data_IF_552884396610
#
_entry.id   IF_552884396610
#
_cell.length_a   1.000
_cell.length_b   1.000
_cell.length_c   1.000
_cell.angle_alpha   90.00
_cell.angle_beta   90.00
_cell.angle_gamma   90.00
#
_symmetry.space_group_name_H-M   'P 1'
#
loop_
_entity.id
_entity.type
_entity.pdbx_description
1 polymer ?
#
# COMPACT_ATOMS: atom_id res chain seq x y z
N UNK A 1 -4.03 10.60 3.94
CA UNK A 1 -2.19 10.37 3.82
C UNK A 1 -1.28 10.30 4.75
N UNK A 2 -0.76 9.37 4.92
CA UNK A 2 0.11 8.73 6.08
C UNK A 2 1.79 9.40 5.58
N UNK A 3 2.78 10.37 6.60
CA UNK A 3 3.46 10.79 6.52
C UNK A 3 4.91 9.85 6.15
N UNK A 4 5.53 9.52 5.92
CA UNK A 4 7.01 7.96 6.17
C UNK A 4 7.83 8.53 7.08
N UNK A 5 7.65 9.49 8.05
CA UNK A 5 8.37 9.52 9.16
C UNK A 5 7.86 8.48 9.86
N UNK A 6 6.33 8.27 10.01
CA UNK A 6 5.91 7.17 11.20
C UNK A 6 7.13 5.59 11.07
N UNK A 7 7.45 5.25 9.64
CA UNK A 7 8.27 4.51 9.97
C UNK A 7 9.47 4.30 9.81
N UNK A 8 10.01 5.45 9.94
CA UNK A 8 11.35 5.75 10.27
C UNK A 8 12.23 4.73 11.06
N UNK A 9 13.37 4.38 10.72
CA UNK A 9 13.93 3.17 11.86
C UNK A 9 13.50 2.02 11.79
N UNK A 10 12.26 1.90 11.30
CA UNK A 10 12.11 -0.02 11.62
C UNK A 10 12.47 -0.82 10.03
N UNK A 11 12.88 -1.75 10.41
CA UNK A 11 13.41 -2.87 10.06
C UNK A 11 12.63 -2.94 8.78
N UNK A 12 13.60 -4.29 7.66
CA UNK A 12 13.29 -4.24 6.46
C UNK A 12 11.74 -4.84 6.65
N UNK A 13 10.78 -4.39 5.80
CA UNK A 13 9.94 -4.94 6.00
C UNK A 13 8.78 -4.81 7.26
N UNK A 14 8.97 -3.87 8.13
CA UNK A 14 8.45 -3.47 9.51
C UNK A 14 7.82 -2.66 9.00
N UNK A 15 7.32 -2.11 7.88
CA UNK A 15 6.36 -0.91 7.89
C UNK A 15 5.41 -1.50 7.32
N UNK A 16 5.35 -2.40 6.52
CA UNK A 16 4.54 -3.53 6.06
C UNK A 16 3.41 -4.13 7.13
N UNK A 17 4.42 -4.62 7.91
CA UNK A 17 4.09 -5.29 9.31
C UNK A 17 3.06 -4.44 10.47
N UNK A 18 3.62 -2.88 10.22
CA UNK A 18 2.78 -2.14 10.98
C UNK A 18 1.76 -1.61 10.30
N UNK A 19 1.51 -1.54 9.09
CA UNK A 19 0.42 -1.27 8.46
C UNK A 19 -0.80 -2.28 8.85
N UNK A 20 -0.76 -3.84 7.85
CA UNK A 20 -0.96 -5.19 7.63
C UNK A 20 -1.60 -5.78 8.84
N UNK A 21 -2.66 -4.88 9.35
CA UNK A 21 -2.78 -5.49 11.16
C UNK A 21 -3.85 -6.88 11.78
N UNK A 22 -4.64 -6.48 10.28
CA UNK A 22 -6.25 -7.03 10.74
C UNK A 22 -6.47 -8.37 9.72
N UNK A 23 -6.62 -9.68 9.99
CA UNK A 23 -7.12 -10.80 8.96
C UNK A 23 -8.52 -10.27 8.43
N UNK A 24 -8.78 -10.85 7.57
CA UNK A 24 -9.84 -10.57 6.61
C UNK A 24 -10.00 -9.23 6.16
N UNK A 25 -9.15 -7.84 5.58
CA UNK A 25 -8.78 -7.31 5.23
C UNK A 25 -7.97 -7.20 4.53
N UNK A 26 -8.21 -6.60 2.57
CA UNK A 26 -7.21 -6.55 2.31
C UNK A 26 -7.21 -4.97 2.27
N UNK A 27 -5.42 -4.64 2.23
CA UNK A 27 -4.54 -3.53 2.60
C UNK A 27 -4.10 -2.96 1.11
N UNK A 28 -4.56 -2.12 0.72
CA UNK A 28 -3.85 -1.45 -0.23
C UNK A 28 -2.66 0.16 0.11
N UNK A 29 -1.51 -0.43 -0.63
CA UNK A 29 -0.94 1.28 -0.53
C UNK A 29 -0.46 1.31 -1.39
N UNK A 30 -0.32 2.54 -1.82
CA UNK A 30 0.26 3.44 -2.38
C UNK A 30 2.30 4.28 -1.87
N UNK A 31 2.49 3.86 -2.46
CA UNK A 31 4.17 4.69 -2.07
C UNK A 31 4.19 5.83 -2.95
N UNK A 32 3.93 7.26 -2.69
CA UNK A 32 4.42 8.05 -2.86
C UNK A 32 5.18 9.23 -2.95
N UNK A 33 6.22 10.29 -3.65
CA UNK A 33 7.12 11.44 -3.34
C UNK A 33 6.32 12.49 -3.66
N UNK A 34 7.25 13.33 -3.11
CA UNK A 34 7.21 15.30 -3.67
C UNK A 34 8.34 14.74 -4.64
N UNK A 35 7.53 16.00 -5.98
CA UNK A 35 8.30 15.66 -6.91
C UNK A 35 7.86 15.04 -7.74
N UNK A 36 7.02 14.19 -7.91
CA UNK A 36 6.51 12.77 -9.00
C UNK A 36 5.45 12.65 -9.34
N UNK A 37 5.80 13.47 -10.83
CA UNK A 37 4.42 13.47 -11.51
C UNK A 37 3.55 12.14 -11.82
N UNK A 38 3.72 11.83 -11.50
CA UNK A 38 2.84 10.17 -12.16
C UNK A 38 2.37 9.87 -10.80
N UNK A 39 2.79 10.43 -9.19
CA UNK A 39 2.03 10.74 -7.87
C UNK A 39 0.84 10.87 -8.09
N UNK A 40 1.69 12.72 -8.74
CA UNK A 40 -0.05 13.52 -8.83
C UNK A 40 -0.84 13.55 -9.74
N UNK A 41 -0.73 13.01 -10.43
CA UNK A 41 -1.46 12.49 -11.87
C UNK A 41 -2.61 11.43 -11.26
N UNK A 42 -1.88 10.23 -10.40
CA UNK A 42 -2.37 9.72 -9.92
C UNK A 42 -3.26 9.31 -8.77
N UNK A 43 -2.84 10.48 -7.85
CA UNK A 43 -3.61 10.66 -6.41
C UNK A 43 -4.93 10.97 -6.75
N UNK A 44 -5.76 11.63 -7.55
CA UNK A 44 -7.42 11.91 -7.63
C UNK A 44 -8.08 10.46 -7.79
N UNK A 45 -7.33 9.77 -8.80
CA UNK A 45 -7.87 8.56 -9.39
C UNK A 45 -8.03 7.51 -8.16
N UNK A 46 -6.72 7.93 -7.66
CA UNK A 46 -6.63 6.64 -6.34
C UNK A 46 -7.58 6.65 -5.03
N UNK A 47 -7.61 8.11 -5.22
CA UNK A 47 -9.31 8.65 -3.86
C UNK A 47 -9.90 7.86 -4.28
N UNK A 48 -10.36 8.35 -5.63
CA UNK A 48 -11.79 8.02 -6.20
C UNK A 48 -12.03 6.67 -5.68
N UNK A 49 -11.19 5.72 -6.30
CA UNK A 49 -11.06 4.16 -5.73
C UNK A 49 -11.25 4.02 -4.96
N UNK A 50 -10.32 4.55 -3.72
CA UNK A 50 -10.92 4.43 -2.56
C UNK A 50 -12.00 4.55 -1.51
N UNK A 51 -12.35 5.80 -2.20
CA UNK A 51 -13.85 6.06 -1.74
C UNK A 51 -15.00 5.17 -2.18
N UNK A 52 -15.05 5.00 -3.45
CA UNK A 52 -16.09 3.91 -4.38
C UNK A 52 -15.50 2.41 -3.49
N UNK A 53 -14.77 1.77 -3.05
CA UNK A 53 -14.63 0.44 -3.12
C UNK A 53 -14.80 0.63 -1.32
N UNK A 54 -14.39 1.73 -0.77
CA UNK A 54 -14.65 1.63 0.61
C UNK A 54 -16.28 1.52 1.04
N UNK A 55 -17.13 2.33 0.06
CA UNK A 55 -18.05 2.65 0.24
C UNK A 55 -19.34 1.25 -0.11
N UNK A 56 -18.43 0.47 -1.21
CA UNK A 56 -19.24 -0.97 -1.75
C UNK A 56 -18.58 -2.54 -0.67
N UNK A 57 -17.60 -1.80 -0.15
CA UNK A 57 -17.06 -3.39 0.66
C UNK A 57 -16.87 -2.88 2.47
N UNK A 58 -17.26 -2.23 2.81
CA UNK A 58 -17.46 -1.39 4.32
C UNK A 58 -16.54 -2.40 4.99
N UNK A 59 -15.40 -1.89 5.73
CA UNK A 59 -14.18 -2.71 6.84
C UNK A 59 -13.48 -3.92 5.84
N UNK A 60 -13.41 -3.99 4.65
CA UNK A 60 -12.86 -5.24 4.41
C UNK A 60 -11.63 -4.57 3.17
N UNK A 61 -11.75 -3.78 3.13
CA UNK A 61 -10.56 -3.09 2.45
C UNK A 61 -9.93 -1.98 3.41
N UNK A 62 -8.77 -1.67 3.17
CA UNK A 62 -7.71 -0.50 4.44
C UNK A 62 -7.29 0.00 2.68
N UNK A 63 -7.25 1.24 2.47
CA UNK A 63 -6.72 2.06 1.48
C UNK A 63 -5.51 3.14 2.31
N UNK A 64 -4.05 2.85 1.83
CA UNK A 64 -3.06 4.38 2.29
C UNK A 64 -2.27 4.54 1.74
N UNK A 65 -1.98 5.96 1.69
CA UNK A 65 -1.58 6.73 0.83
C UNK A 65 -0.16 6.72 1.65
N UNK A 66 0.88 6.23 1.71
CA UNK A 66 2.41 6.69 2.50
C UNK A 66 3.35 7.42 1.69
N UNK A 67 3.55 8.97 1.99
CA UNK A 67 4.18 9.89 1.38
C UNK A 67 5.59 10.56 1.61
N UNK A 68 6.56 10.20 0.72
CA UNK A 68 7.81 10.50 1.31
C UNK A 68 8.33 11.98 0.71
N UNK A 69 8.95 12.80 1.86
CA UNK A 69 9.41 13.71 1.61
C UNK A 69 10.50 13.92 0.77
N UNK A 70 11.00 14.52 -0.34
CA UNK A 70 12.08 14.44 -1.04
C UNK A 70 12.39 15.43 -1.38
N UNK A 71 13.92 15.41 -0.65
CA UNK A 71 14.99 16.47 -0.07
C UNK A 71 16.48 16.33 -1.43
N UNK A 72 16.00 17.38 -1.93
CA UNK A 72 16.44 17.22 -3.49
C UNK A 72 18.42 16.84 -3.07
N UNK A 73 18.86 17.37 -2.19
CA UNK A 73 20.13 17.25 -1.81
C UNK A 73 20.80 15.72 -0.81
N UNK A 74 19.38 15.18 -0.22
CA UNK A 74 20.30 13.64 0.16
C UNK A 74 19.00 13.06 0.11
N UNK A 75 17.73 12.80 -0.23
CA UNK A 75 17.19 11.83 0.07
C UNK A 75 16.81 10.46 0.55
N UNK A 76 17.59 11.05 1.74
CA UNK A 76 18.20 9.66 2.91
C UNK A 76 16.18 9.13 3.04
N UNK A 77 15.61 9.87 2.86
CA UNK A 77 13.87 9.11 3.27
C UNK A 77 13.49 8.01 2.58
N UNK A 78 13.63 8.78 1.03
CA UNK A 78 13.13 8.15 -0.16
C UNK A 78 14.24 6.68 -0.25
N UNK A 79 15.47 6.64 0.26
CA UNK A 79 16.16 4.88 0.22
C UNK A 79 15.40 4.26 1.47
N UNK A 80 15.34 5.15 2.45
CA UNK A 80 15.08 4.35 3.82
C UNK A 80 13.28 3.91 3.76
N UNK A 81 12.32 4.53 2.69
CA UNK A 81 10.94 3.76 2.01
C UNK A 81 11.35 2.76 1.01
N UNK A 82 12.06 2.95 0.17
CA UNK A 82 12.42 1.53 -0.49
C UNK A 82 13.17 0.89 0.26
N UNK A 83 13.70 -0.03 1.28
CA UNK A 83 14.10 -0.64 2.10
C UNK A 83 12.97 -0.88 2.60
N UNK A 84 12.44 -0.15 3.55
CA UNK A 84 10.88 -0.68 4.91
C UNK A 84 10.12 -1.41 3.76
N UNK A 85 9.52 -0.97 2.82
CA UNK A 85 8.80 -1.19 1.80
C UNK A 85 9.13 -2.21 0.70
N UNK A 86 10.24 -2.31 0.64
CA UNK A 86 11.02 -3.29 -0.78
C UNK A 86 10.04 -2.49 -1.91
N UNK A 87 10.11 -1.34 -2.29
CA UNK A 87 10.17 -1.20 -3.66
C UNK A 87 11.17 -0.49 -3.97
N UNK A 88 11.38 0.35 -5.76
CA UNK A 88 12.42 0.77 -6.55
C UNK A 88 11.92 1.90 -6.83
N UNK A 89 10.60 2.48 -7.46
CA UNK A 89 10.10 3.30 -7.89
C UNK A 89 8.79 4.06 -7.87
N UNK A 90 8.80 5.32 -7.55
CA UNK A 90 6.91 5.90 -7.76
C UNK A 90 6.36 6.09 -8.70
N UNK A 91 4.95 6.00 -8.42
CA UNK A 91 3.84 5.55 -7.85
C UNK A 91 3.98 3.83 -7.99
N UNK A 92 4.26 3.75 -6.63
CA UNK A 92 4.35 1.69 -6.38
C UNK A 92 2.71 1.71 -5.33
N UNK A 93 2.16 1.17 -5.96
CA UNK A 93 1.40 0.56 -4.77
C UNK A 93 1.19 -1.09 -4.87
N UNK A 94 0.92 -1.23 -3.97
CA UNK A 94 0.87 -2.82 -3.11
C UNK A 94 -0.59 -3.77 -2.45
N UNK A 95 -0.79 -4.40 -2.94
CA UNK A 95 -2.05 -4.99 -2.07
C UNK A 95 -1.56 -6.17 -1.25
N UNK A 96 -1.95 -6.14 0.20
CA UNK A 96 -1.89 -7.30 1.09
C UNK A 96 -2.76 -8.06 1.88
N UNK A 97 -2.59 -8.83 2.53
CA UNK A 97 -3.29 -9.66 2.95
C UNK A 97 -2.20 -10.53 4.70
N UNK A 98 -3.28 -10.32 5.09
CA UNK A 98 -2.71 -11.08 6.49
C UNK A 98 -3.23 -12.49 6.74
N UNK A 99 -2.17 -13.54 7.13
CA UNK A 99 -2.67 -14.83 7.65
C UNK A 99 -2.01 -14.71 9.37
N UNK A 100 -2.38 -15.79 9.73
CA UNK A 100 -1.91 -15.93 11.01
C UNK A 100 -0.57 -15.92 11.22
N UNK A 101 0.46 -16.26 10.29
CA UNK A 101 1.60 -16.21 10.37
C UNK A 101 2.44 -15.02 9.79
N UNK A 102 1.80 -14.49 9.25
CA UNK A 102 2.66 -13.01 9.04
C UNK A 102 1.81 -12.39 7.65
N UNK A 103 2.28 -11.44 7.08
CA UNK A 103 1.73 -10.61 5.86
C UNK A 103 2.60 -11.66 4.21
N UNK A 104 1.59 -11.37 3.53
CA UNK A 104 1.78 -11.72 2.24
C UNK A 104 1.24 -10.72 1.61
N UNK A 105 2.09 -10.67 0.32
CA UNK A 105 1.84 -9.64 -0.59
C UNK A 105 1.40 -10.31 -2.25
N UNK A 106 0.38 -9.64 -2.53
CA UNK A 106 -0.33 -10.47 -3.29
C UNK A 106 -0.43 -9.45 -4.68
N UNK A 107 0.36 -8.43 -4.86
CA UNK A 107 0.21 -7.92 -5.99
C UNK A 107 1.03 -6.75 -5.57
N UNK A 108 1.94 -6.36 -6.15
CA UNK A 108 2.69 -4.93 -6.68
C UNK A 108 2.75 -4.65 -7.97
N UNK A 109 2.76 -2.94 -8.27
CA UNK A 109 3.32 -2.54 -9.48
C UNK A 109 3.24 -0.90 -9.28
N UNK A 110 4.66 -0.77 -10.49
CA UNK A 110 4.82 0.84 -10.44
C UNK A 110 3.65 1.57 -11.47
N UNK A 111 2.87 2.52 -11.23
CA UNK A 111 1.86 3.21 -11.72
C UNK A 111 1.34 2.44 -13.00
N UNK A 112 0.05 1.75 -11.85
CA UNK A 112 -0.44 1.05 -12.86
C UNK A 112 -1.87 1.39 -13.17
N UNK A 113 -2.60 1.04 -14.52
CA UNK A 113 -3.53 1.50 -14.62
C UNK A 113 -4.74 0.97 -13.54
N UNK A 114 -5.45 2.29 -12.90
CA UNK A 114 -6.37 2.18 -11.61
C UNK A 114 -7.67 0.52 -12.00
N UNK A 115 -7.76 0.31 -13.16
CA UNK A 115 -8.77 -0.57 -12.93
C UNK A 115 -7.79 -2.06 -13.07
N UNK A 116 -6.73 -2.10 -13.22
CA UNK A 116 -6.30 -3.44 -12.58
C UNK A 116 -5.96 -3.62 -11.20
N UNK A 117 -5.19 -1.88 -10.37
CA UNK A 117 -5.55 -2.43 -9.02
C UNK A 117 -6.59 -2.45 -8.37
N UNK A 118 -7.81 -2.10 -8.51
CA UNK A 118 -9.08 -2.56 -8.91
C UNK A 118 -9.32 -3.91 -8.72
N UNK A 119 -8.75 -4.94 -9.62
CA UNK A 119 -8.96 -6.23 -10.01
C UNK A 119 -8.49 -6.81 -9.05
N UNK A 120 -7.02 -6.55 -8.63
CA UNK A 120 -6.72 -7.32 -8.02
C UNK A 120 -6.97 -7.25 -6.39
N UNK A 121 -7.37 -5.64 -5.62
CA UNK A 121 -8.00 -5.74 -4.98
C UNK A 121 -8.83 -6.84 -4.42
N UNK A 122 -10.15 -6.54 -5.80
CA UNK A 122 -11.75 -7.21 -5.39
C UNK A 122 -10.80 -8.68 -5.66
N UNK A 123 -10.36 -9.69 -6.40
CA UNK A 123 -9.45 -10.91 -6.08
C UNK A 123 -9.24 -11.46 -5.32
N UNK A 124 -8.27 -10.42 -4.09
CA UNK A 124 -7.82 -10.72 -2.71
C UNK A 124 -8.64 -10.61 -1.64
N UNK A 125 -9.72 -10.18 -1.91
CA UNK A 125 -10.84 -10.66 -0.63
C UNK A 125 -11.21 -12.13 -0.71
N UNK A 126 -11.41 -12.84 -1.32
CA UNK A 126 -11.34 -14.62 -1.23
C UNK A 126 -9.98 -14.90 -0.53
N UNK A 127 -9.20 -14.42 -1.00
CA UNK A 127 -7.62 -15.06 -0.07
C UNK A 127 -7.94 -14.33 1.06
N UNK A 128 -7.99 -13.24 1.55
CA UNK A 128 -8.20 -12.33 3.04
C UNK A 128 -9.45 -13.56 3.75
N UNK A 129 -10.19 -13.44 3.02
CA UNK A 129 -11.38 -14.55 3.93
C UNK A 129 -10.75 -15.67 4.33
N UNK A 130 -10.13 -16.32 3.72
CA UNK A 130 -9.48 -17.39 3.53
C UNK A 130 -8.55 -17.98 5.00
N UNK A 131 -7.71 -17.11 5.30
CA UNK A 131 -7.05 -16.84 5.99
C UNK A 131 -7.17 -16.22 7.32
N UNK A 132 -8.32 -15.52 7.28
CA UNK A 132 -9.13 -15.58 8.96
C UNK A 132 -9.48 -16.43 9.39
N UNK A 133 -10.49 -17.38 8.71
CA UNK A 133 -11.03 -18.68 8.90
C UNK A 133 -10.48 -19.76 8.82
N UNK A 134 -8.57 -19.31 8.65
CA UNK A 134 -7.97 -20.64 8.99
C UNK A 134 -8.00 -21.20 10.22
N UNK A 135 -7.64 -22.18 10.46
CA UNK A 135 -7.51 -22.81 12.39
C UNK A 135 -6.42 -22.63 12.63
#
# INVERSE_FOLDING_TARGET
>A
MIDFQRFKGLPDDGAVEALVKELGVVYVTALTRDGCSGCMEQKPLFRELAKRMNSDLRGRVHFANVHVRYAEDDGSESWESKRVFRHAAYPTYSVHVRSKKGVLEVYRAVYPMMEELEKQTRESLDLAKFYKNEP
#
